data_IF_522321971265
#
_entry.id   IF_522321971265
#
_cell.length_a   1.000
_cell.length_b   1.000
_cell.length_c   1.000
_cell.angle_alpha   90.00
_cell.angle_beta   90.00
_cell.angle_gamma   90.00
#
_symmetry.space_group_name_H-M   'P 1'
#
loop_
_entity.id
_entity.type
_entity.pdbx_description
1 polymer ?
#
# COMPACT_ATOMS: atom_id res chain seq x y z
N UNK A 1 21.88 -6.31 -19.98
CA UNK A 1 20.73 -5.98 -19.00
C UNK A 1 19.14 -5.84 -19.65
N UNK A 2 18.38 -6.73 -19.62
CA UNK A 2 17.07 -6.84 -20.22
C UNK A 2 16.45 -4.83 -20.30
N UNK A 3 15.79 -4.43 -21.44
CA UNK A 3 15.39 -3.21 -21.56
C UNK A 3 13.95 -3.30 -20.86
N UNK A 4 13.37 -4.56 -20.71
CA UNK A 4 12.06 -4.25 -20.37
C UNK A 4 12.16 -4.13 -18.63
N UNK A 5 13.20 -4.09 -17.88
CA UNK A 5 13.36 -3.82 -16.50
C UNK A 5 13.32 -2.62 -16.12
N UNK A 6 14.42 -1.80 -17.30
CA UNK A 6 14.76 -0.62 -17.01
C UNK A 6 13.26 0.58 -17.25
N UNK A 7 12.52 0.19 -17.97
CA UNK A 7 11.43 0.82 -17.98
C UNK A 7 10.08 0.57 -16.75
N UNK A 8 10.25 -0.35 -15.93
CA UNK A 8 9.57 -0.96 -14.93
C UNK A 8 10.26 0.03 -13.60
N UNK A 9 11.62 0.17 -13.85
CA UNK A 9 12.30 0.89 -12.79
C UNK A 9 11.96 2.45 -12.52
N UNK A 10 12.18 2.65 -14.02
CA UNK A 10 11.68 4.03 -13.84
C UNK A 10 10.17 4.73 -13.64
N UNK A 11 9.37 3.73 -14.28
CA UNK A 11 7.86 4.13 -13.65
C UNK A 11 7.82 4.09 -12.28
N UNK A 12 8.59 3.15 -11.36
CA UNK A 12 8.55 3.70 -10.42
C UNK A 12 8.46 5.41 -9.30
N UNK A 13 8.01 5.74 -8.36
CA UNK A 13 8.13 6.56 -7.51
C UNK A 13 10.00 7.24 -7.37
N UNK A 14 10.40 5.94 -6.73
CA UNK A 14 11.76 6.33 -6.66
C UNK A 14 13.10 6.52 -7.76
N UNK A 15 12.79 6.19 -8.97
CA UNK A 15 13.85 5.88 -10.04
C UNK A 15 12.66 7.14 -11.39
N UNK A 16 11.70 7.88 -10.77
CA UNK A 16 11.26 8.82 -11.90
C UNK A 16 11.68 9.62 -12.37
N UNK A 17 11.85 9.89 -13.36
CA UNK A 17 12.86 10.80 -14.29
C UNK A 17 14.39 10.67 -14.40
N UNK A 18 14.83 9.55 -13.97
CA UNK A 18 16.20 9.20 -13.58
C UNK A 18 16.29 8.84 -15.13
N UNK A 19 17.56 9.20 -15.71
CA UNK A 19 18.48 8.55 -17.08
C UNK A 19 18.77 6.90 -16.70
N UNK A 20 19.17 5.84 -17.56
CA UNK A 20 19.13 4.62 -17.87
C UNK A 20 20.76 4.22 -17.42
N UNK A 21 21.36 5.20 -17.24
CA UNK A 21 22.76 5.65 -17.06
C UNK A 21 22.93 4.99 -15.17
N UNK A 22 22.18 6.39 -14.62
CA UNK A 22 21.68 6.74 -13.60
C UNK A 22 21.53 5.47 -12.70
N UNK A 23 20.40 4.94 -13.32
CA UNK A 23 19.58 3.95 -13.01
C UNK A 23 20.60 2.69 -12.68
N UNK A 24 21.43 2.45 -13.57
CA UNK A 24 22.32 1.30 -13.49
C UNK A 24 23.52 1.41 -12.61
N UNK A 25 23.77 2.53 -11.99
CA UNK A 25 24.60 3.17 -11.02
C UNK A 25 24.35 1.67 -9.82
N UNK A 26 23.15 1.97 -9.51
CA UNK A 26 22.26 1.30 -8.33
C UNK A 26 21.93 -0.30 -8.99
N UNK A 27 22.65 -1.12 -9.53
CA UNK A 27 22.27 -2.27 -10.38
C UNK A 27 23.80 -3.01 -9.92
N UNK A 28 24.36 -3.32 -8.92
CA UNK A 28 25.33 -3.41 -8.94
C UNK A 28 25.50 -4.61 -8.11
N UNK A 29 26.60 -5.74 -8.13
CA UNK A 29 26.43 -7.12 -7.73
C UNK A 29 26.57 -7.11 -6.02
N UNK A 30 26.69 -6.10 -5.46
CA UNK A 30 27.11 -6.27 -4.23
C UNK A 30 25.87 -6.71 -3.04
N UNK A 31 24.81 -7.74 -3.29
CA UNK A 31 23.82 -8.08 -2.95
C UNK A 31 22.54 -7.27 -3.17
N UNK A 32 22.46 -5.96 -3.89
CA UNK A 32 21.38 -5.21 -4.55
C UNK A 32 21.64 -6.06 -6.04
N UNK A 33 20.56 -6.06 -6.77
CA UNK A 33 20.63 -6.50 -7.96
C UNK A 33 18.75 -7.15 -8.37
N UNK A 34 18.76 -7.98 -9.22
CA UNK A 34 17.63 -8.42 -9.36
C UNK A 34 17.76 -10.20 -9.73
N UNK A 35 16.69 -10.74 -8.80
CA UNK A 35 16.57 -12.07 -8.11
C UNK A 35 14.94 -12.45 -8.95
N UNK A 36 15.27 -13.99 -9.05
CA UNK A 36 13.70 -14.51 -9.66
C UNK A 36 13.38 -15.29 -8.89
N UNK A 37 12.16 -15.26 -8.29
CA UNK A 37 11.57 -16.23 -7.27
C UNK A 37 11.02 -17.02 -7.99
N UNK A 38 10.54 -18.49 -7.41
CA UNK A 38 9.63 -19.39 -8.57
C UNK A 38 8.30 -18.86 -7.61
N UNK A 39 7.59 -19.67 -7.91
CA UNK A 39 5.42 -19.44 -7.50
C UNK A 39 5.49 -20.60 -6.15
N UNK A 40 5.05 -20.13 -5.23
CA UNK A 40 4.99 -20.09 -3.32
C UNK A 40 6.64 -20.13 -3.04
N UNK A 41 7.80 -19.59 -3.78
CA UNK A 41 8.60 -19.59 -2.79
C UNK A 41 8.26 -17.92 -1.81
N UNK A 42 9.39 -17.77 -0.92
CA UNK A 42 9.26 -16.70 -0.06
C UNK A 42 10.22 -15.58 -0.51
N UNK A 43 9.65 -14.58 -0.77
CA UNK A 43 10.92 -13.59 -1.13
C UNK A 43 11.73 -12.99 -0.06
N UNK A 44 10.81 -12.88 1.07
CA UNK A 44 11.02 -12.33 2.56
C UNK A 44 10.45 -13.38 3.31
N UNK A 45 11.05 -13.54 5.03
CA UNK A 45 10.17 -14.33 5.55
C UNK A 45 10.22 -13.55 7.21
N UNK A 46 8.85 -13.80 7.50
CA UNK A 46 8.79 -12.99 8.97
C UNK A 46 9.44 -13.22 9.81
N UNK A 47 10.37 -12.87 10.98
CA UNK A 47 10.82 -12.93 11.75
C UNK A 47 13.12 -12.56 11.23
N UNK A 48 13.00 -12.79 9.85
CA UNK A 48 14.22 -12.40 9.60
C UNK A 48 14.91 -10.91 9.14
N UNK A 49 16.38 -10.78 9.38
CA UNK A 49 16.42 -9.76 9.17
C UNK A 49 16.73 -8.91 7.95
N UNK A 50 16.85 -7.86 7.26
CA UNK A 50 16.95 -7.67 5.77
C UNK A 50 17.73 -6.29 6.01
N UNK A 51 19.14 -6.26 5.19
CA UNK A 51 19.52 -4.96 4.90
C UNK A 51 19.25 -4.33 3.55
N UNK A 52 18.58 -4.89 2.87
CA UNK A 52 17.70 -4.61 1.41
C UNK A 52 16.17 -4.58 1.36
N UNK A 53 15.56 -3.72 1.05
CA UNK A 53 14.01 -3.80 0.21
C UNK A 53 13.71 -3.99 -1.50
N UNK A 54 12.86 -4.64 -1.44
CA UNK A 54 12.57 -5.24 -2.89
C UNK A 54 11.22 -3.83 -3.72
N UNK A 55 12.01 -3.83 -5.18
CA UNK A 55 10.80 -3.51 -5.86
C UNK A 55 10.21 -4.93 -6.84
N UNK A 56 9.02 -5.21 -6.60
CA UNK A 56 8.42 -6.18 -7.77
C UNK A 56 8.69 -5.57 -9.20
N UNK A 57 9.29 -6.27 -9.77
CA UNK A 57 9.31 -5.73 -11.48
C UNK A 57 8.67 -7.25 -12.34
N UNK A 58 8.19 -8.17 -12.01
CA UNK A 58 7.50 -8.64 -12.61
C UNK A 58 6.84 -9.57 -11.68
N UNK A 59 5.59 -10.52 -11.97
CA UNK A 59 4.85 -11.09 -11.09
C UNK A 59 4.11 -10.88 -10.63
N UNK A 60 3.05 -11.41 -9.41
CA UNK A 60 2.62 -10.80 -8.38
C UNK A 60 2.61 -11.35 -7.00
N UNK A 61 2.87 -10.98 -5.91
CA UNK A 61 3.47 -11.49 -4.64
C UNK A 61 2.27 -11.23 -3.50
N UNK A 62 1.90 -11.91 -2.55
CA UNK A 62 1.12 -11.20 -0.93
C UNK A 62 2.21 -11.15 -0.24
N UNK A 63 1.25 -9.83 0.72
CA UNK A 63 2.17 -9.98 1.82
C UNK A 63 1.34 -10.90 2.98
N UNK A 64 1.67 -11.55 3.69
CA UNK A 64 1.40 -12.48 4.67
C UNK A 64 2.09 -12.56 5.87
N UNK A 65 0.93 -12.96 7.24
CA UNK A 65 1.47 -12.77 8.26
C UNK A 65 0.94 -14.29 8.87
N UNK A 66 1.51 -14.99 9.86
CA UNK A 66 1.37 -15.55 10.23
C UNK A 66 0.73 -15.80 11.77
N UNK A 67 -0.43 -16.14 12.01
CA UNK A 67 -1.46 -16.16 13.27
C UNK A 67 -1.21 -16.65 14.01
N UNK A 68 -1.05 -16.98 15.68
CA UNK A 68 -0.40 -17.41 16.93
C UNK A 68 -1.29 -18.75 16.84
N UNK A 69 -2.32 -18.67 16.43
CA UNK A 69 -3.47 -19.65 16.24
C UNK A 69 -3.09 -20.57 15.14
N UNK A 70 -2.27 -20.33 14.33
CA UNK A 70 -2.20 -20.94 13.47
C UNK A 70 -2.83 -21.28 11.78
N UNK A 71 -2.97 -19.84 11.65
CA UNK A 71 -4.03 -19.75 10.66
C UNK A 71 -2.98 -18.66 9.56
N UNK A 72 -2.89 -18.19 8.12
CA UNK A 72 -1.90 -16.91 7.44
C UNK A 72 -3.31 -16.25 7.36
N UNK A 73 -2.97 -14.95 7.41
CA UNK A 73 -3.91 -13.69 7.14
C UNK A 73 -3.11 -13.12 5.80
N UNK A 74 -3.41 -12.97 4.78
CA UNK A 74 -3.36 -12.07 3.62
C UNK A 74 -3.63 -10.26 3.70
N UNK A 75 -2.34 -9.68 4.15
CA UNK A 75 -3.02 -8.31 4.62
C UNK A 75 -2.56 -7.44 3.35
N UNK A 76 -1.70 -7.69 2.05
CA UNK A 76 -2.12 -6.88 0.72
C UNK A 76 -1.54 -7.75 -0.11
N UNK A 77 -1.87 -7.50 -1.59
CA UNK A 77 -1.46 -8.38 -2.82
C UNK A 77 -0.51 -6.99 -2.70
N UNK A 78 0.91 -7.01 -3.32
CA UNK A 78 2.34 -6.57 -4.51
C UNK A 78 2.19 -6.59 -5.64
N UNK A 79 2.29 -5.82 -6.45
CA UNK A 79 2.18 -5.81 -7.90
C UNK A 79 3.25 -5.09 -8.22
N UNK A 80 3.84 -5.55 -9.63
CA UNK A 80 4.68 -4.74 -10.32
C UNK A 80 4.89 -2.84 -10.25
N UNK A 81 6.21 -2.69 -9.86
CA UNK A 81 6.66 -1.30 -9.70
C UNK A 81 6.22 -0.80 -8.23
N UNK A 82 5.31 -2.11 -7.25
CA UNK A 82 5.67 -1.32 -5.87
C UNK A 82 7.03 -2.00 -4.73
N UNK A 83 7.14 -0.79 -3.93
CA UNK A 83 8.37 -1.07 -2.83
C UNK A 83 7.31 -2.12 -1.78
N UNK A 84 8.50 -2.80 -1.10
CA UNK A 84 8.02 -3.53 0.46
C UNK A 84 9.41 -3.87 0.92
N UNK A 85 9.25 -3.66 1.87
CA UNK A 85 10.26 -4.30 3.08
C UNK A 85 11.39 -2.92 3.59
N UNK A 86 10.96 -1.86 2.75
CA UNK A 86 12.07 -0.57 3.25
C UNK A 86 11.94 -0.17 4.58
N UNK A 87 10.47 -0.12 5.21
CA UNK A 87 10.37 0.57 6.87
C UNK A 87 12.17 -0.83 7.26
N UNK A 88 11.72 -2.40 7.39
CA UNK A 88 13.09 -3.21 7.83
C UNK A 88 14.24 -2.88 7.36
N UNK A 89 14.21 -3.08 6.26
CA UNK A 89 15.75 -2.33 5.93
C UNK A 89 16.09 -1.15 6.04
N UNK A 90 15.85 -0.18 6.58
CA UNK A 90 16.21 1.20 7.33
C UNK A 90 16.02 0.87 8.75
N UNK A 91 15.52 0.40 8.97
CA UNK A 91 15.27 0.29 10.94
C UNK A 91 15.65 -0.89 11.34
N UNK A 92 16.21 -1.85 10.13
CA UNK A 92 17.08 -2.75 11.19
C UNK A 92 16.29 -3.95 11.77
N UNK A 93 15.01 -3.93 11.98
CA UNK A 93 13.60 -4.26 12.42
C UNK A 93 13.90 -5.66 12.13
N UNK A 94 13.54 -7.14 12.86
CA UNK A 94 12.81 -7.92 11.84
C UNK A 94 11.70 -7.66 11.51
N UNK A 95 11.13 -8.52 10.07
CA UNK A 95 10.20 -8.42 9.15
C UNK A 95 9.42 -8.81 10.28
N UNK A 96 8.06 -8.00 10.48
CA UNK A 96 6.83 -8.95 10.78
C UNK A 96 5.64 -9.56 10.07
N UNK A 97 5.98 -9.50 8.48
CA UNK A 97 5.36 -10.15 7.78
C UNK A 97 6.43 -10.66 6.56
N UNK A 98 5.73 -11.93 5.92
CA UNK A 98 6.38 -13.03 4.83
C UNK A 98 5.85 -11.93 3.70
N UNK A 99 7.00 -12.30 2.67
CA UNK A 99 6.64 -11.91 1.55
C UNK A 99 6.62 -13.29 0.56
N UNK A 100 5.45 -13.51 -0.25
CA UNK A 100 4.79 -14.97 -1.09
C UNK A 100 4.83 -14.69 -2.74
N UNK A 101 5.62 -15.00 -3.36
CA UNK A 101 5.56 -15.47 -4.90
C UNK A 101 4.19 -15.88 -5.43
N UNK A 102 3.25 -14.90 -5.57
CA UNK A 102 2.01 -16.20 -6.13
C UNK A 102 1.85 -17.19 -7.64
N UNK A 103 2.75 -16.30 -8.15
CA UNK A 103 3.98 -16.52 -9.24
C UNK A 103 4.91 -16.89 -9.59
N UNK A 104 5.36 -16.84 -10.88
CA UNK A 104 7.54 -16.34 -11.12
C UNK A 104 7.29 -15.33 -11.05
N UNK A 105 8.34 -14.88 -9.96
CA UNK A 105 8.75 -12.78 -9.56
C UNK A 105 9.80 -13.15 -9.78
N UNK A 106 9.86 -11.43 -10.13
CA UNK A 106 11.34 -10.92 -10.69
C UNK A 106 11.19 -9.73 -9.89
N UNK A 107 12.56 -9.29 -8.82
CA UNK A 107 12.42 -8.13 -7.84
C UNK A 107 13.92 -8.19 -8.04
N UNK A 108 14.05 -6.26 -7.67
CA UNK A 108 15.15 -5.56 -7.84
C UNK A 108 15.11 -5.81 -6.13
N UNK A 109 16.05 -5.59 -5.66
CA UNK A 109 16.86 -5.41 -4.33
C UNK A 109 17.85 -4.14 -4.20
N UNK A 110 17.56 -3.37 -3.00
CA UNK A 110 18.07 -1.94 -3.24
C UNK A 110 18.56 -1.71 -1.74
N UNK A 111 19.83 -1.32 -1.12
CA UNK A 111 20.12 -0.91 0.01
C UNK A 111 19.95 0.23 0.29
N UNK A 112 18.99 0.35 1.27
CA UNK A 112 19.14 1.61 1.88
C UNK A 112 20.30 2.95 2.49
N UNK A 113 20.95 1.93 2.39
CA UNK A 113 22.13 2.37 3.14
C UNK A 113 23.53 2.77 1.64
N UNK A 114 23.45 2.29 0.79
CA UNK A 114 23.84 2.52 -0.45
C UNK A 114 23.56 3.54 -1.28
N UNK A 115 22.00 3.69 -1.17
CA UNK A 115 21.36 5.07 -1.94
C UNK A 115 21.98 6.58 -1.15
N UNK A 116 21.17 6.02 0.37
CA UNK A 116 21.80 7.13 1.27
C UNK A 116 23.32 7.42 0.63
N UNK A 117 24.50 6.33 1.04
CA UNK A 117 25.67 6.97 0.36
C UNK A 117 25.50 8.15 -0.96
N UNK A 118 25.11 7.24 -1.77
CA UNK A 118 25.68 7.93 -3.78
C UNK A 118 24.75 8.73 -4.07
N UNK A 119 23.07 8.87 -3.48
CA UNK A 119 22.46 9.35 -4.18
C UNK A 119 21.04 10.39 -3.22
N UNK A 120 21.66 11.74 -3.04
CA UNK A 120 20.76 12.76 -2.52
C UNK A 120 18.74 12.69 -2.67
N UNK A 121 19.25 12.57 -4.22
CA UNK A 121 18.05 12.52 -4.96
C UNK A 121 17.39 11.00 -4.75
N UNK A 122 17.61 10.34 -4.49
CA UNK A 122 17.13 9.08 -4.35
C UNK A 122 16.48 8.96 -2.81
N UNK A 123 17.78 9.15 -1.78
CA UNK A 123 17.39 9.91 -0.66
C UNK A 123 15.82 10.34 -0.37
N UNK A 124 15.73 11.37 -0.99
CA UNK A 124 14.99 12.19 -0.51
C UNK A 124 13.39 11.90 -1.33
N UNK A 125 13.77 11.25 -2.25
CA UNK A 125 12.44 10.34 -3.11
C UNK A 125 12.13 9.16 -1.61
N UNK A 126 13.25 8.23 -1.47
CA UNK A 126 12.89 6.99 -0.61
C UNK A 126 12.27 7.72 0.64
N UNK A 127 12.28 8.73 1.53
CA UNK A 127 11.88 9.60 2.70
C UNK A 127 10.87 9.98 2.02
N UNK A 128 10.18 10.63 1.19
CA UNK A 128 8.98 10.82 0.54
C UNK A 128 8.07 9.78 0.55
N UNK A 129 8.47 8.63 -0.32
CA UNK A 129 7.95 7.45 -0.38
C UNK A 129 7.26 6.79 1.00
N UNK A 130 8.05 6.67 2.17
CA UNK A 130 7.73 6.37 3.49
C UNK A 130 7.31 7.46 3.92
N UNK A 131 6.91 8.82 4.24
CA UNK A 131 6.39 9.61 4.70
C UNK A 131 5.08 9.76 3.96
N UNK A 132 4.88 9.23 2.85
CA UNK A 132 3.54 9.37 2.17
C UNK A 132 2.82 7.77 2.69
N UNK A 133 3.58 6.64 2.80
CA UNK A 133 2.94 5.31 3.67
C UNK A 133 2.60 5.15 4.75
N UNK A 134 3.37 6.60 5.67
CA UNK A 134 2.99 6.99 6.90
C UNK A 134 1.51 7.71 7.11
N UNK A 135 1.83 8.88 6.78
CA UNK A 135 0.05 9.68 5.84
C UNK A 135 -1.28 9.20 6.19
N UNK A 136 -0.40 7.40 5.06
CA UNK A 136 -1.72 6.69 4.60
C UNK A 136 -2.51 6.03 5.14
N UNK A 137 -1.17 5.34 6.04
CA UNK A 137 -2.16 4.35 7.49
C UNK A 137 -2.88 5.52 8.18
N UNK A 138 -1.97 6.51 8.39
CA UNK A 138 -2.77 7.77 9.69
C UNK A 138 -3.91 8.08 9.12
N UNK A 139 -4.23 7.87 7.87
CA UNK A 139 -5.05 7.93 7.49
C UNK A 139 -6.50 6.85 7.32
N UNK A 140 -5.98 5.89 7.11
CA UNK A 140 -7.14 4.51 7.95
C UNK A 140 -7.16 4.24 9.40
N UNK A 141 -6.06 4.59 9.94
CA UNK A 141 -6.28 4.38 11.44
C UNK A 141 -7.22 5.74 11.51
N UNK A 142 -7.57 6.64 11.65
CA UNK A 142 -8.69 7.48 11.75
C UNK A 142 -10.08 7.06 11.00
N UNK A 143 -9.77 6.47 9.69
CA UNK A 143 -11.37 5.69 9.36
C UNK A 143 -11.79 4.75 10.48
N UNK A 144 -10.72 4.20 11.21
CA UNK A 144 -11.26 2.68 11.60
C UNK A 144 -11.10 2.72 13.08
N UNK A 145 -10.50 3.83 13.67
CA UNK A 145 -10.78 4.29 14.79
C UNK A 145 -11.84 4.32 15.55
N UNK A 146 -12.79 5.06 14.87
CA UNK A 146 -14.56 4.97 15.40
C UNK A 146 -15.02 3.88 15.74
N UNK A 147 -16.36 3.94 16.89
CA UNK A 147 -16.45 2.69 17.16
C UNK A 147 -17.55 2.01 16.72
N UNK A 148 -19.00 2.66 16.31
CA UNK A 148 -19.74 2.09 15.01
C UNK A 148 -19.21 2.21 13.55
N UNK A 149 -19.98 1.56 12.94
CA UNK A 149 -20.06 1.46 11.80
C UNK A 149 -20.21 2.51 11.32
N UNK A 150 -21.22 2.92 11.67
CA UNK A 150 -21.56 3.95 10.65
C UNK A 150 -20.98 5.59 11.06
N UNK A 151 -20.24 5.59 12.12
CA UNK A 151 -19.15 6.75 12.10
C UNK A 151 -17.75 6.27 11.89
N UNK A 152 -17.37 5.11 11.18
CA UNK A 152 -16.45 4.84 10.04
C UNK A 152 -16.97 5.25 8.86
N UNK A 153 -18.30 4.80 8.28
CA UNK A 153 -18.59 5.13 7.23
C UNK A 153 -18.44 6.80 6.83
N UNK A 154 -18.75 7.25 8.50
CA UNK A 154 -18.91 8.87 7.78
C UNK A 154 -17.50 9.41 8.16
N UNK A 155 -16.98 9.17 8.84
CA UNK A 155 -15.41 9.43 8.59
C UNK A 155 -14.61 9.25 7.24
N UNK A 156 -15.00 7.99 6.33
CA UNK A 156 -14.54 7.33 5.28
C UNK A 156 -15.07 8.54 4.14
N UNK A 157 -16.24 8.66 4.13
CA UNK A 157 -16.94 9.88 3.11
C UNK A 157 -16.55 10.90 3.42
N UNK A 158 -15.96 11.42 4.23
CA UNK A 158 -15.86 12.95 4.70
C UNK A 158 -14.25 13.02 4.40
N UNK A 159 -13.79 12.09 4.46
CA UNK A 159 -11.93 12.06 3.99
C UNK A 159 -11.98 12.38 2.56
N UNK A 160 -13.30 11.59 1.90
CA UNK A 160 -13.01 11.78 0.30
C UNK A 160 -13.65 12.99 -0.12
N UNK A 161 -14.81 13.24 0.87
CA UNK A 161 -15.29 14.75 0.13
C UNK A 161 -13.90 15.69 0.61
N UNK A 162 -13.26 15.84 1.49
CA UNK A 162 -12.55 16.82 1.76
C UNK A 162 -11.15 17.09 0.90
N UNK A 163 -10.86 15.54 0.44
CA UNK A 163 -10.23 15.30 -0.69
C UNK A 163 -10.29 15.66 -2.35
N UNK A 164 -11.75 15.50 -2.40
CA UNK A 164 -12.45 16.17 -3.94
C UNK A 164 -12.89 17.64 -4.01
N UNK A 165 -13.01 18.57 -2.54
CA UNK A 165 -13.63 19.83 -2.14
C UNK A 165 -15.27 19.32 -2.42
N UNK A 166 -15.72 18.05 -2.70
CA UNK A 166 -17.60 17.81 -2.81
C UNK A 166 -18.48 17.14 -2.46
N UNK A 167 -19.17 17.76 -1.84
CA UNK A 167 -20.15 16.60 -1.14
C UNK A 167 -20.65 15.50 -1.94
N UNK A 168 -20.72 15.21 -3.36
CA UNK A 168 -20.05 14.40 -4.38
C UNK A 168 -19.44 13.16 -4.09
N UNK A 169 -19.42 12.18 -3.69
CA UNK A 169 -17.87 11.40 -3.64
C UNK A 169 -17.87 9.90 -3.94
N UNK A 170 -16.98 9.67 -4.65
CA UNK A 170 -17.21 8.03 -5.43
C UNK A 170 -15.74 7.47 -4.68
N UNK A 171 -16.18 6.06 -4.56
CA UNK A 171 -15.38 5.38 -4.02
C UNK A 171 -14.64 4.19 -5.05
N UNK A 172 -13.81 3.98 -4.88
CA UNK A 172 -12.87 2.60 -5.70
C UNK A 172 -12.89 1.55 -5.37
N UNK A 173 -13.93 1.30 -3.91
CA UNK A 173 -14.47 -0.21 -3.31
C UNK A 173 -15.61 -0.23 -4.23
N UNK A 174 -15.83 -1.74 -4.03
CA UNK A 174 -17.15 -2.20 -4.51
C UNK A 174 -17.29 -2.91 -2.72
N UNK A 175 -18.42 -2.99 -2.43
CA UNK A 175 -18.92 -3.33 -1.25
C UNK A 175 -18.17 -4.16 0.08
N UNK A 176 -17.64 -5.45 -0.42
CA UNK A 176 -16.67 -6.42 -0.05
C UNK A 176 -15.57 -5.50 0.14
N UNK A 177 -14.88 -5.24 -0.70
CA UNK A 177 -13.75 -4.62 -0.28
C UNK A 177 -13.88 -3.25 0.55
N UNK A 178 -14.91 -2.59 0.35
CA UNK A 178 -15.23 -1.35 1.74
C UNK A 178 -14.84 -1.88 2.69
N UNK A 179 -16.29 -3.13 3.04
CA UNK A 179 -16.22 -3.74 4.27
C UNK A 179 -15.01 -3.98 4.67
N UNK A 180 -13.54 -4.85 4.39
CA UNK A 180 -12.72 -5.09 4.22
C UNK A 180 -11.64 -3.78 5.11
N UNK A 181 -11.87 -2.74 3.93
CA UNK A 181 -11.69 -1.57 4.37
C UNK A 181 -11.32 -0.72 5.83
N UNK A 182 -12.93 -1.05 5.94
CA UNK A 182 -13.15 -0.52 7.30
C UNK A 182 -13.35 -1.41 8.40
N UNK A 183 -12.81 -2.80 8.47
CA UNK A 183 -13.03 -3.83 9.43
C UNK A 183 -14.35 -4.02 9.90
N UNK A 184 -15.15 -4.12 8.84
CA UNK A 184 -16.69 -4.91 9.28
C UNK A 184 -17.12 -5.55 8.54
N UNK A 185 -17.90 -6.62 8.79
CA UNK A 185 -18.88 -7.54 8.16
C UNK A 185 -19.41 -7.20 7.08
N UNK A 186 -19.62 -7.48 5.71
CA UNK A 186 -19.93 -7.08 4.90
C UNK A 186 -21.84 -6.72 5.12
N UNK A 187 -22.47 -7.74 5.71
CA UNK A 187 -24.19 -7.62 5.80
C UNK A 187 -24.07 -6.42 6.76
N UNK A 188 -23.43 -6.42 8.11
CA UNK A 188 -23.65 -5.11 8.90
C UNK A 188 -22.95 -3.79 8.11
N UNK A 189 -22.21 -3.91 6.98
CA UNK A 189 -21.94 -3.04 6.38
C UNK A 189 -23.61 -2.22 5.66
N UNK A 190 -23.83 -2.99 4.69
CA UNK A 190 -24.73 -3.04 4.22
C UNK A 190 -26.07 -2.57 5.05
N UNK A 191 -26.47 -3.42 5.92
CA UNK A 191 -27.44 -2.99 6.55
C UNK A 191 -27.29 -1.31 6.92
N UNK A 192 -26.04 -1.24 7.65
CA UNK A 192 -26.04 0.27 8.31
C UNK A 192 -26.41 1.04 6.86
N UNK A 193 -25.79 1.11 5.77
CA UNK A 193 -25.58 1.78 4.31
C UNK A 193 -27.09 2.09 4.23
N UNK A 194 -27.77 0.75 4.37
CA UNK A 194 -29.42 1.06 4.27
C UNK A 194 -30.29 2.10 5.44
N UNK A 195 -29.66 2.02 6.73
CA UNK A 195 -30.01 2.86 7.73
C UNK A 195 -30.03 4.06 7.36
N UNK A 196 -28.66 4.46 7.08
CA UNK A 196 -28.27 5.99 6.90
C UNK A 196 -28.55 6.75 5.59
N UNK A 197 -29.14 5.90 4.76
CA UNK A 197 -30.03 6.44 3.76
C UNK A 197 -31.49 6.44 3.91
N UNK A 198 -32.18 5.59 4.51
CA UNK A 198 -33.50 6.21 5.04
C UNK A 198 -33.74 7.07 5.95
N UNK A 199 -32.41 7.50 6.79
CA UNK A 199 -32.49 8.57 7.47
C UNK A 199 -31.85 9.68 6.98
N UNK A 200 -31.82 10.01 5.99
CA UNK A 200 -31.32 11.31 4.98
C UNK A 200 -29.84 11.29 5.56
N UNK A 201 -29.02 10.68 5.82
CA UNK A 201 -27.65 11.14 6.27
C UNK A 201 -26.46 10.93 5.21
N UNK A 202 -27.07 9.91 4.27
CA UNK A 202 -26.54 9.79 3.05
C UNK A 202 -27.42 9.41 1.78
N UNK A 203 -26.90 9.80 0.83
CA UNK A 203 -27.86 9.10 -0.61
C UNK A 203 -26.24 8.31 -1.03
N UNK A 204 -27.14 7.20 -2.17
CA UNK A 204 -26.66 6.62 -2.29
C UNK A 204 -26.97 5.79 -4.19
N UNK A 205 -25.98 6.14 -4.88
CA UNK A 205 -25.88 5.33 -6.47
C UNK A 205 -24.81 4.34 -6.81
N UNK A 206 -24.99 3.26 -6.55
CA UNK A 206 -23.59 2.25 -6.57
C UNK A 206 -22.80 2.47 -5.84
N UNK A 207 -21.47 2.91 -6.37
CA UNK A 207 -20.32 3.40 -5.81
C UNK A 207 -20.14 5.13 -5.34
N UNK A 208 -21.18 5.97 -5.88
CA UNK A 208 -21.12 7.22 -5.42
C UNK A 208 -21.88 7.47 -4.31
N UNK A 209 -21.50 8.17 -3.22
CA UNK A 209 -22.29 8.84 -1.89
C UNK A 209 -22.31 10.03 -1.91
N UNK A 210 -23.35 10.65 -1.93
CA UNK A 210 -24.09 11.91 -1.28
C UNK A 210 -24.31 12.65 -0.37
N UNK A 211 -23.42 13.10 -0.07
CA UNK A 211 -23.49 13.67 1.73
C UNK A 211 -24.19 15.12 1.74
N UNK A 212 -24.98 15.39 2.69
CA UNK A 212 -25.86 16.67 3.03
C UNK A 212 -24.54 18.19 2.90
N UNK A 213 -25.09 19.14 2.55
CA UNK A 213 -24.60 20.56 2.12
C UNK A 213 -23.38 20.60 3.42
N UNK A 214 -24.07 20.63 4.68
CA UNK A 214 -23.39 20.90 6.07
C UNK A 214 -21.92 20.04 6.61
N UNK A 215 -22.06 18.66 5.60
CA UNK A 215 -20.93 17.97 5.94
C UNK A 215 -19.40 18.60 5.45
N UNK A 216 -19.44 19.85 4.55
CA UNK A 216 -18.49 20.10 3.82
C UNK A 216 -17.61 21.71 4.63
N UNK A 217 -18.32 21.88 6.08
CA UNK A 217 -18.28 22.57 6.55
C UNK A 217 -17.77 22.65 8.03
N UNK A 218 -15.99 21.92 7.50
CA UNK A 218 -15.71 21.76 9.24
C UNK A 218 -14.83 22.77 9.59
N UNK A 219 -14.65 23.67 10.79
CA UNK A 219 -14.28 24.50 11.29
C UNK A 219 -12.56 23.44 11.59
#
# INVERSE_FOLDING_TARGET
>A
MDNKYIKIIKGTPLFQGMSDEEIAQFLRPDGSGIKSFRKESYIFHAGDKTAYFGILLEGKALIERDELWGGRSIIAPLEAGQLFGEVYACTGEPLGVSVCAKEQCTVLFLSPESIIKESSTLTARLLQITAMKNLRLNEKIQVITPKTIRERVMAYLSSLAKKSGSHIVTTNFDRQQLADFLCVDRSALSTELGKMHREGLIDLNGREFILPENCSRGT
#
